data_IF_577560156805
#
_entry.id   IF_577560156805
#
_cell.length_a   1.000
_cell.length_b   1.000
_cell.length_c   1.000
_cell.angle_alpha   90.00
_cell.angle_beta   90.00
_cell.angle_gamma   90.00
#
_symmetry.space_group_name_H-M   'P 1'
#
loop_
_entity.id
_entity.type
_entity.pdbx_description
1 polymer ?
#
# COMPACT_ATOMS: atom_id res chain seq x y z
N UNK A 1 -1.76 5.90 7.89
CA UNK A 1 -2.83 5.17 7.07
C UNK A 1 -2.84 4.61 5.74
N UNK A 2 -3.33 3.56 5.20
CA UNK A 2 -3.66 3.75 3.67
C UNK A 2 -5.03 3.65 3.08
N UNK A 3 -5.23 5.02 2.36
CA UNK A 3 -6.69 5.59 1.90
C UNK A 3 -6.82 4.86 0.31
N UNK A 4 -7.83 3.94 0.63
CA UNK A 4 -8.18 2.84 -0.67
C UNK A 4 -9.68 3.74 -1.19
N UNK A 5 -9.34 3.87 -2.34
CA UNK A 5 -10.54 4.50 -3.13
C UNK A 5 -11.64 3.23 -4.12
N UNK A 6 -12.10 3.04 -3.83
CA UNK A 6 -13.28 2.03 -4.55
C UNK A 6 -14.31 2.95 -4.83
N UNK A 7 -14.14 2.75 -6.54
CA UNK A 7 -14.87 3.34 -7.40
C UNK A 7 -15.96 2.91 -7.78
N UNK A 8 -17.36 3.25 -7.83
CA UNK A 8 -18.69 3.26 -7.73
C UNK A 8 -19.34 4.12 -9.07
N UNK A 9 -20.56 2.96 -9.66
CA UNK A 9 -20.94 3.41 -11.07
C UNK A 9 -22.34 3.82 -10.35
N UNK A 10 -22.73 3.91 -9.50
CA UNK A 10 -24.01 4.28 -9.18
C UNK A 10 -24.23 5.52 -7.71
N UNK A 11 -24.53 6.55 -7.38
CA UNK A 11 -24.80 6.76 -6.38
C UNK A 11 -25.32 5.90 -5.19
N UNK A 12 -26.31 5.43 -5.21
CA UNK A 12 -26.46 4.38 -4.30
C UNK A 12 -25.22 3.30 -3.63
N UNK A 13 -24.49 3.50 -4.19
CA UNK A 13 -23.40 2.28 -4.25
C UNK A 13 -22.58 2.78 -3.12
N UNK A 14 -22.67 4.54 -2.90
CA UNK A 14 -21.90 5.41 -2.00
C UNK A 14 -21.65 4.27 -0.92
N UNK A 15 -23.49 4.47 -0.49
CA UNK A 15 -23.57 3.98 0.81
C UNK A 15 -23.91 2.74 1.49
N UNK A 16 -23.94 2.39 0.16
CA UNK A 16 -24.17 0.65 0.30
C UNK A 16 -22.94 -0.44 1.36
N UNK A 17 -23.65 -1.13 2.04
CA UNK A 17 -22.43 -1.82 2.86
C UNK A 17 -21.19 -2.01 1.90
N UNK A 18 -19.66 -2.53 2.69
CA UNK A 18 -18.57 -2.15 2.39
C UNK A 18 -19.34 -4.49 1.86
N UNK A 19 -18.98 -4.18 1.01
CA UNK A 19 -18.76 -5.54 -0.07
C UNK A 19 -17.08 -6.43 0.74
N UNK A 20 -16.86 -6.95 -0.47
CA UNK A 20 -15.43 -7.75 -0.47
C UNK A 20 -14.22 -6.37 -0.06
N UNK A 21 -14.27 -6.11 0.71
CA UNK A 21 -12.61 -5.40 0.78
C UNK A 21 -11.97 -6.02 0.26
N UNK A 22 -10.84 -5.95 -0.67
CA UNK A 22 -9.80 -6.50 -1.75
C UNK A 22 -8.88 -6.72 -0.50
N UNK A 23 -8.03 -7.66 -0.47
CA UNK A 23 -7.25 -8.16 0.29
C UNK A 23 -6.04 -7.52 -0.23
N UNK A 24 -4.53 -7.85 0.62
CA UNK A 24 -3.52 -7.16 0.19
C UNK A 24 -3.18 -8.53 -1.30
N UNK A 25 -2.67 -8.07 -1.90
CA UNK A 25 -2.23 -8.68 -2.97
C UNK A 25 -0.66 -9.31 -2.42
N UNK A 26 -0.85 -11.35 -2.51
CA UNK A 26 0.77 -10.90 -1.71
C UNK A 26 1.88 -11.52 -2.92
N UNK A 27 2.97 -10.71 -2.72
CA UNK A 27 3.89 -10.79 -3.53
C UNK A 27 4.72 -11.84 -4.20
N UNK A 28 4.78 -11.65 -5.08
CA UNK A 28 5.04 -12.91 -6.26
C UNK A 28 6.17 -13.70 -6.10
N UNK A 29 6.23 -15.09 -6.35
CA UNK A 29 7.25 -16.26 -5.82
C UNK A 29 8.57 -15.80 -5.87
N UNK A 30 8.70 -15.40 -7.10
CA UNK A 30 10.40 -14.74 -7.39
C UNK A 30 10.71 -13.77 -6.16
N UNK A 31 10.17 -13.01 -6.08
CA UNK A 31 10.14 -11.93 -4.53
C UNK A 31 10.48 -12.25 -3.11
N UNK A 32 9.36 -13.57 -3.29
CA UNK A 32 9.84 -14.21 -1.61
C UNK A 32 10.71 -14.90 -1.89
N UNK A 33 11.38 -15.93 -2.43
CA UNK A 33 12.37 -16.84 -2.97
C UNK A 33 13.54 -15.65 -2.88
N UNK A 34 13.46 -14.83 -3.56
CA UNK A 34 15.31 -14.03 -3.99
C UNK A 34 16.33 -14.43 -3.34
N UNK A 35 15.99 -14.50 -1.71
CA UNK A 35 17.38 -14.65 -0.86
C UNK A 35 17.51 -15.58 -0.72
N UNK A 36 17.04 -16.91 -1.32
CA UNK A 36 17.44 -18.20 -1.50
C UNK A 36 18.66 -18.17 -2.43
N UNK A 37 18.50 -18.00 -3.63
CA UNK A 37 20.11 -18.40 -4.34
C UNK A 37 21.27 -17.17 -3.64
N UNK A 38 21.19 -15.88 -3.52
CA UNK A 38 21.72 -15.59 -3.07
C UNK A 38 22.27 -15.85 -1.66
N UNK A 39 21.55 -16.79 -0.92
CA UNK A 39 22.37 -17.63 0.21
C UNK A 39 23.06 -18.94 -0.56
N UNK A 40 22.60 -19.20 -1.34
CA UNK A 40 23.29 -20.52 -1.71
C UNK A 40 24.28 -19.92 -2.32
N UNK A 41 24.30 -18.88 -3.15
CA UNK A 41 25.77 -18.85 -3.48
C UNK A 41 26.79 -17.58 -2.73
N UNK A 42 26.49 -17.20 -1.63
CA UNK A 42 27.15 -17.26 -0.36
C UNK A 42 27.59 -18.23 0.55
N UNK A 43 26.90 -19.15 0.54
CA UNK A 43 27.33 -20.64 1.19
C UNK A 43 28.58 -21.19 -0.10
N UNK A 44 28.15 -21.35 -0.95
CA UNK A 44 29.53 -21.99 -2.41
C UNK A 44 30.84 -21.41 -2.36
N UNK A 45 30.68 -20.03 -2.05
CA UNK A 45 31.60 -19.14 -2.14
C UNK A 45 32.58 -19.73 -0.47
N UNK A 46 31.61 -19.47 0.76
CA UNK A 46 32.74 -19.85 1.86
C UNK A 46 33.05 -21.25 1.33
N UNK A 47 32.34 -22.33 1.10
CA UNK A 47 32.60 -23.67 0.94
C UNK A 47 33.94 -23.60 -0.43
N UNK A 48 33.79 -23.06 -1.08
CA UNK A 48 35.37 -22.77 -2.12
C UNK A 48 36.13 -22.34 -1.53
N UNK A 49 36.11 -21.42 -0.29
CA UNK A 49 37.33 -20.81 0.25
C UNK A 49 37.84 -22.10 1.31
N UNK A 50 36.85 -22.83 2.04
CA UNK A 50 37.72 -23.92 2.59
C UNK A 50 38.34 -24.64 1.98
N UNK A 51 37.68 -25.27 0.64
CA UNK A 51 38.24 -26.21 -0.15
C UNK A 51 39.39 -25.83 -0.78
N UNK A 52 39.90 -24.48 -0.99
CA UNK A 52 41.36 -24.14 -1.32
C UNK A 52 42.35 -24.11 -0.29
N UNK A 53 42.96 -25.02 -0.87
CA UNK A 53 44.31 -25.58 0.32
C UNK A 53 45.68 -24.65 -0.50
N UNK A 54 45.89 -23.31 0.18
CA UNK A 54 47.10 -22.15 0.06
C UNK A 54 46.65 -21.36 -0.48
N UNK A 55 45.59 -20.53 -1.01
CA UNK A 55 45.35 -19.95 -2.08
C UNK A 55 46.40 -18.49 -2.36
N UNK A 56 46.57 -18.40 -3.17
CA UNK A 56 47.50 -17.22 -3.54
C UNK A 56 46.49 -15.78 -2.84
N UNK A 57 47.28 -14.50 -2.05
CA UNK A 57 46.89 -13.92 -1.45
C UNK A 57 45.99 -12.90 -2.32
N UNK A 58 45.90 -12.72 -3.53
CA UNK A 58 45.19 -12.28 -4.49
C UNK A 58 43.57 -12.91 -4.72
N UNK A 59 43.88 -14.37 -4.34
CA UNK A 59 42.70 -15.33 -4.48
C UNK A 59 41.83 -15.07 -3.46
N UNK A 60 42.26 -15.00 -2.32
CA UNK A 60 42.17 -14.77 -0.61
C UNK A 60 41.12 -13.57 -0.60
N UNK A 61 41.67 -12.50 -0.60
CA UNK A 61 41.25 -11.29 -0.68
C UNK A 61 39.94 -10.91 -1.36
N UNK A 62 40.10 -12.20 -3.04
CA UNK A 62 38.68 -11.48 -3.78
C UNK A 62 37.84 -12.57 -3.48
N UNK A 63 38.05 -14.01 -2.89
CA UNK A 63 37.01 -14.68 -2.25
C UNK A 63 36.73 -14.11 -0.85
N UNK A 64 37.11 -13.12 -0.19
CA UNK A 64 36.66 -12.49 1.19
C UNK A 64 35.90 -11.64 0.45
N UNK A 65 35.93 -10.40 -0.41
CA UNK A 65 35.27 -9.53 -1.23
C UNK A 65 33.79 -10.29 -1.43
N UNK A 66 34.02 -11.31 -2.31
CA UNK A 66 33.01 -12.22 -2.55
C UNK A 66 32.26 -12.50 -1.33
N UNK A 67 32.76 -13.09 -0.66
CA UNK A 67 31.63 -13.24 0.48
C UNK A 67 31.15 -12.45 1.56
N UNK A 68 31.98 -11.50 1.36
CA UNK A 68 31.29 -10.00 2.20
C UNK A 68 29.75 -9.59 1.49
N UNK A 69 29.91 -9.31 -0.21
CA UNK A 69 29.02 -8.88 -0.79
C UNK A 69 28.07 -9.70 -1.19
N UNK A 70 28.13 -11.07 -0.64
CA UNK A 70 26.74 -12.07 -0.52
C UNK A 70 26.23 -12.05 0.63
N UNK A 71 27.14 -12.00 1.13
CA UNK A 71 26.24 -11.65 2.74
C UNK A 71 25.54 -10.31 2.91
N UNK A 72 26.11 -9.18 2.36
CA UNK A 72 24.99 -8.09 2.47
C UNK A 72 23.98 -8.43 1.25
N UNK A 73 24.15 -9.00 0.39
CA UNK A 73 23.16 -8.86 -0.64
C UNK A 73 21.87 -9.75 0.09
N UNK A 74 22.23 -10.89 0.85
CA UNK A 74 21.63 -11.94 1.19
C UNK A 74 21.13 -11.07 2.69
N UNK A 75 21.50 -10.16 3.25
CA UNK A 75 20.84 -9.68 4.31
C UNK A 75 19.51 -8.50 3.79
N UNK A 76 19.88 -7.91 2.73
CA UNK A 76 19.14 -7.05 2.20
C UNK A 76 18.11 -7.77 1.52
N UNK A 77 17.78 -8.44 0.98
CA UNK A 77 16.95 -9.60 0.37
C UNK A 77 16.15 -9.85 1.56
N UNK A 78 16.50 -10.64 2.74
CA UNK A 78 16.13 -11.20 3.66
C UNK A 78 15.30 -9.36 4.18
N UNK A 79 16.02 -8.59 4.85
CA UNK A 79 15.32 -7.58 5.12
C UNK A 79 14.07 -7.28 4.35
N UNK A 80 14.42 -6.87 2.91
CA UNK A 80 13.10 -6.62 1.94
C UNK A 80 11.97 -7.53 2.22
N UNK A 81 11.95 -9.04 2.15
CA UNK A 81 11.30 -10.07 2.71
C UNK A 81 10.86 -10.12 3.93
N UNK A 82 11.20 -9.45 5.29
CA UNK A 82 10.31 -9.06 6.40
C UNK A 82 9.80 -7.82 6.37
N UNK A 83 10.14 -7.21 5.46
CA UNK A 83 9.39 -5.80 5.65
C UNK A 83 8.03 -6.19 4.53
N UNK A 84 8.07 -6.86 3.18
CA UNK A 84 6.87 -6.93 2.95
C UNK A 84 5.88 -8.39 3.78
N UNK A 85 6.37 -9.18 4.37
CA UNK A 85 5.64 -10.17 5.29
C UNK A 85 4.94 -8.75 6.63
N UNK A 86 5.61 -7.84 6.78
CA UNK A 86 5.24 -6.92 8.01
C UNK A 86 4.17 -6.64 7.48
N UNK A 87 4.08 -5.46 5.81
CA UNK A 87 3.37 -4.88 5.22
C UNK A 87 2.11 -5.79 5.20
N UNK A 88 2.36 -6.97 4.65
CA UNK A 88 1.00 -7.91 4.22
C UNK A 88 0.08 -8.01 5.49
N UNK A 89 0.59 -8.41 6.69
CA UNK A 89 0.44 -8.94 8.01
C UNK A 89 -0.64 -7.82 8.57
N UNK A 90 -0.04 -6.62 8.18
CA UNK A 90 -0.63 -5.06 8.84
C UNK A 90 -2.19 -4.91 7.86
N UNK A 91 -1.95 -4.69 6.20
CA UNK A 91 -2.76 -4.91 5.48
C UNK A 91 -3.89 -5.73 5.41
N UNK A 92 -3.77 -7.35 6.00
CA UNK A 92 -4.44 -8.07 5.95
C UNK A 92 -5.16 -7.87 7.53
N UNK A 93 -4.95 -7.60 8.44
CA UNK A 93 -5.31 -7.03 9.38
C UNK A 93 -6.14 -6.15 9.95
N UNK A 94 -5.99 -5.33 8.84
CA UNK A 94 -6.67 -3.72 8.30
C UNK A 94 -8.13 -3.88 7.99
N UNK A 95 -7.99 -5.30 6.53
CA UNK A 95 -8.83 -5.96 5.50
C UNK A 95 -9.80 -6.19 6.44
N UNK A 96 -9.10 -7.14 7.53
CA UNK A 96 -10.24 -8.25 8.20
C UNK A 96 -11.05 -7.08 9.34
N UNK A 97 -10.43 -6.39 9.63
CA UNK A 97 -11.02 -4.97 10.84
C UNK A 97 -12.00 -4.68 10.19
N UNK A 98 -11.97 -3.95 8.95
CA UNK A 98 -12.78 -3.34 8.20
C UNK A 98 -14.13 -4.44 7.77
N UNK A 99 -14.26 -5.44 7.35
CA UNK A 99 -14.77 -6.82 6.87
C UNK A 99 -15.69 -6.99 8.71
N UNK A 100 -15.24 -6.62 9.49
CA UNK A 100 -15.85 -7.19 10.96
C UNK A 100 -16.48 -5.78 11.49
N UNK A 101 -16.26 -4.55 11.25
CA UNK A 101 -16.45 -3.35 12.28
C UNK A 101 -16.00 -1.96 11.50
N UNK A 102 -16.29 -2.12 10.40
CA UNK A 102 -16.66 -1.54 9.49
C UNK A 102 -17.89 -0.03 9.70
N UNK A 103 -17.36 1.34 10.09
CA UNK A 103 -18.51 2.07 10.56
C UNK A 103 -18.34 3.07 9.08
N UNK A 104 -19.39 2.94 9.13
CA UNK A 104 -19.64 4.79 8.04
C UNK A 104 -19.72 5.84 8.38
N UNK A 105 -19.01 6.86 7.79
CA UNK A 105 -18.63 8.28 8.16
C UNK A 105 -18.87 9.23 6.99
N UNK A 106 -19.26 10.63 7.35
CA UNK A 106 -19.27 11.39 5.59
C UNK A 106 -17.61 11.97 6.37
N UNK A 107 -16.95 12.29 5.05
CA UNK A 107 -15.87 12.91 5.80
C UNK A 107 -15.76 13.82 4.00
N UNK A 108 -14.97 14.88 4.34
CA UNK A 108 -14.84 15.68 3.20
C UNK A 108 -13.51 15.67 2.89
N UNK A 109 -12.75 16.10 1.52
CA UNK A 109 -11.67 16.00 0.99
C UNK A 109 -10.90 17.25 0.31
N UNK A 110 -9.84 17.83 0.89
CA UNK A 110 -9.07 18.83 0.10
C UNK A 110 -8.36 17.85 -1.45
N UNK A 111 -8.19 18.65 -2.23
CA UNK A 111 -7.96 18.28 -3.66
C UNK A 111 -6.78 19.36 -4.21
N UNK A 112 -5.69 18.74 -4.83
CA UNK A 112 -4.55 19.82 -5.39
C UNK A 112 -4.45 18.71 -6.78
N UNK A 113 -4.37 19.15 -7.68
CA UNK A 113 -4.16 18.54 -8.87
C UNK A 113 -3.14 18.42 -9.67
N UNK A 114 -1.76 17.40 -10.28
CA UNK A 114 -1.10 17.57 -10.89
C UNK A 114 -1.38 16.57 -12.03
N UNK A 115 -1.39 17.30 -13.30
CA UNK A 115 -1.38 17.01 -15.01
C UNK A 115 -0.03 15.59 -14.60
N UNK A 116 -0.74 14.34 -15.37
CA UNK A 116 0.50 13.99 -15.50
C UNK A 116 0.45 13.07 -17.24
N UNK A 117 1.43 12.49 -17.64
CA UNK A 117 0.92 11.89 -19.59
C UNK A 117 -0.25 10.94 -19.40
N UNK A 118 -0.35 10.11 -18.72
CA UNK A 118 -1.42 9.44 -18.56
C UNK A 118 -2.87 9.57 -17.75
N UNK A 119 -2.94 10.57 -17.36
CA UNK A 119 -4.32 11.22 -16.74
C UNK A 119 -3.73 12.03 -15.85
N UNK A 120 -4.75 12.38 -14.81
CA UNK A 120 -5.02 13.53 -13.22
C UNK A 120 -3.86 12.92 -12.51
N UNK A 121 -3.26 13.49 -11.52
CA UNK A 121 -2.89 13.04 -10.05
C UNK A 121 -4.02 13.80 -9.22
N UNK A 122 -4.76 13.39 -8.44
CA UNK A 122 -5.53 14.25 -7.78
C UNK A 122 -4.83 13.85 -6.10
N UNK A 123 -4.79 14.83 -5.00
CA UNK A 123 -3.73 14.71 -4.01
C UNK A 123 -4.87 15.11 -3.00
N UNK A 124 -4.38 15.19 -1.84
CA UNK A 124 -4.79 15.98 -0.88
C UNK A 124 -5.09 15.74 0.77
N UNK A 125 -5.92 16.29 1.66
CA UNK A 125 -5.83 15.46 2.77
C UNK A 125 -7.35 15.05 2.73
N UNK A 126 -8.18 14.31 3.42
CA UNK A 126 -9.34 13.77 4.30
C UNK A 126 -9.72 13.39 5.19
N UNK A 127 -10.65 14.46 5.19
CA UNK A 127 -10.82 14.94 6.99
C UNK A 127 -12.19 14.14 7.09
N UNK A 128 -12.23 13.10 8.77
CA UNK A 128 -13.73 12.56 8.72
C UNK A 128 -13.46 12.46 10.36
N UNK A 129 -14.72 12.40 10.94
CA UNK A 129 -15.00 12.01 12.39
C UNK A 129 -14.68 10.69 12.56
N UNK A 130 -13.58 10.49 13.48
CA UNK A 130 -13.93 8.75 14.03
C UNK A 130 -13.47 8.85 15.55
N UNK A 131 -14.32 7.87 15.91
CA UNK A 131 -14.94 8.06 17.12
C UNK A 131 -15.42 9.41 18.13
N UNK A 132 -14.87 9.71 18.90
CA UNK A 132 -14.60 11.41 19.49
C UNK A 132 -13.95 12.37 18.58
N UNK A 133 -12.97 12.40 17.43
CA UNK A 133 -12.25 12.80 17.15
C UNK A 133 -12.10 12.92 15.88
N UNK A 134 -11.35 14.27 15.11
CA UNK A 134 -11.57 14.61 13.71
C UNK A 134 -10.20 13.75 12.89
N UNK A 135 -10.22 12.74 12.07
CA UNK A 135 -9.13 12.38 12.13
C UNK A 135 -8.96 12.89 10.10
N UNK A 136 -7.41 13.28 10.11
CA UNK A 136 -6.57 13.42 8.81
C UNK A 136 -5.77 12.71 8.31
N UNK A 137 -6.19 11.90 6.70
CA UNK A 137 -5.48 11.17 6.26
C UNK A 137 -5.10 12.01 4.50
N UNK A 138 -4.04 11.88 4.44
CA UNK A 138 -3.28 11.98 2.85
C UNK A 138 -3.65 10.88 2.00
N UNK A 139 -4.24 11.46 0.81
CA UNK A 139 -4.84 10.14 -0.05
C UNK A 139 -4.47 11.06 -1.47
N UNK A 140 -4.52 9.81 -2.70
CA UNK A 140 -3.85 10.31 -3.79
C UNK A 140 -4.74 8.90 -4.95
N UNK A 141 -4.97 10.22 -5.59
CA UNK A 141 -5.95 9.08 -6.66
C UNK A 141 -5.27 9.51 -8.07
N UNK A 142 -5.06 8.37 -8.97
CA UNK A 142 -5.10 8.84 -10.77
C UNK A 142 -6.54 8.26 -11.47
N UNK A 143 -6.74 9.52 -11.97
CA UNK A 143 -7.98 9.44 -12.87
C UNK A 143 -7.09 9.80 -13.97
N UNK A 144 -7.91 8.43 -14.92
CA UNK A 144 -7.37 8.01 -16.00
C UNK A 144 -7.85 9.04 -16.87
N UNK A 145 -7.03 9.13 -18.25
CA UNK A 145 -8.20 9.93 -19.24
C UNK A 145 -9.22 9.23 -19.90
N UNK A 146 -10.38 9.78 -19.55
CA UNK A 146 -11.91 9.17 -19.99
C UNK A 146 -13.00 8.72 -18.44
N UNK A 147 -11.92 8.21 -17.95
CA UNK A 147 -12.75 8.34 -15.91
C UNK A 147 -13.28 9.47 -15.49
N UNK A 148 -14.70 9.10 -14.82
CA UNK A 148 -15.59 9.69 -14.15
C UNK A 148 -14.32 11.06 -13.59
N UNK A 149 -14.64 12.15 -13.17
CA UNK A 149 -13.87 13.23 -12.63
C UNK A 149 -13.68 12.72 -11.22
N UNK A 150 -12.63 12.87 -11.21
CA UNK A 150 -12.75 12.65 -9.40
C UNK A 150 -13.22 14.11 -8.09
N UNK A 151 -12.70 13.66 -7.00
CA UNK A 151 -13.85 14.21 -6.26
C UNK A 151 -13.20 16.04 -6.06
N UNK A 152 -13.91 17.01 -6.01
CA UNK A 152 -13.74 18.47 -5.89
C UNK A 152 -13.17 19.20 -4.60
N UNK A 153 -12.46 19.87 -4.75
CA UNK A 153 -11.99 20.59 -3.42
C UNK A 153 -13.65 20.54 -2.39
N UNK A 154 -13.40 20.00 -0.85
CA UNK A 154 -14.80 20.51 0.05
C UNK A 154 -15.57 19.71 -0.93
N UNK A 155 -15.80 18.14 -1.47
CA UNK A 155 -16.89 17.11 -1.27
C UNK A 155 -16.74 16.64 -0.47
N UNK A 156 -17.98 16.50 -0.16
CA UNK A 156 -18.61 15.23 0.64
C UNK A 156 -18.16 13.70 -0.02
N UNK A 157 -17.25 12.82 0.81
CA UNK A 157 -17.26 11.43 0.68
C UNK A 157 -17.27 10.34 1.88
N UNK A 158 -17.76 9.73 1.26
CA UNK A 158 -18.34 8.53 2.19
C UNK A 158 -17.01 7.72 2.84
N UNK A 159 -16.61 7.59 4.00
CA UNK A 159 -15.99 6.79 4.45
C UNK A 159 -15.84 5.44 5.47
N UNK A 160 -15.55 4.75 5.08
CA UNK A 160 -15.03 3.13 6.14
C UNK A 160 -13.97 3.08 7.07
N UNK A 161 -14.41 3.30 8.25
CA UNK A 161 -13.14 2.89 8.83
C UNK A 161 -13.04 1.99 10.38
N UNK A 162 -12.47 1.16 10.47
CA UNK A 162 -12.73 0.17 11.95
C UNK A 162 -11.68 0.33 12.83
N UNK A 163 -12.09 0.19 13.94
CA UNK A 163 -11.23 0.14 15.30
C UNK A 163 -9.81 -0.93 15.27
N UNK A 164 -8.53 -0.44 15.20
CA UNK A 164 -7.70 -1.11 15.16
C UNK A 164 -7.12 -0.97 13.69
N UNK A 165 -8.03 -0.43 12.66
CA UNK A 165 -7.43 -0.21 11.40
C UNK A 165 -6.73 0.99 11.01
N UNK A 166 -5.28 0.49 10.40
CA UNK A 166 -4.79 1.66 9.60
C UNK A 166 -5.00 1.93 8.48
N UNK A 167 -6.25 0.91 8.01
CA UNK A 167 -6.80 1.65 6.20
C UNK A 167 -7.93 2.09 6.44
N UNK A 168 -8.51 2.67 5.55
CA UNK A 168 -9.88 3.54 5.28
C UNK A 168 -10.25 3.32 4.06
N UNK A 169 -11.35 3.31 3.90
CA UNK A 169 -12.20 2.75 2.55
C UNK A 169 -12.49 3.78 2.13
N UNK A 170 -12.89 4.48 1.29
CA UNK A 170 -12.88 5.81 0.47
C UNK A 170 -14.31 5.46 -0.92
N UNK A 171 -15.17 5.82 -0.45
CA UNK A 171 -16.54 5.65 -2.18
C UNK A 171 -16.60 7.68 -2.58
N UNK A 172 -16.55 7.60 -3.45
CA UNK A 172 -17.21 8.85 -3.88
C UNK A 172 -17.59 8.67 -5.30
N UNK A 173 -18.96 9.49 -6.25
CA UNK A 173 -19.59 9.60 -7.15
C UNK A 173 -20.55 11.22 -6.89
N UNK A 174 -20.12 11.67 -8.31
CA UNK A 174 -20.31 13.33 -8.11
C UNK A 174 -21.74 13.48 -7.82
N UNK A 175 -22.95 12.50 -8.31
CA UNK A 175 -24.13 12.90 -7.81
C UNK A 175 -24.65 12.84 -6.91
N UNK A 176 -23.99 11.58 -5.97
CA UNK A 176 -24.22 11.69 -4.27
C UNK A 176 -24.02 12.60 -3.40
N UNK A 177 -22.56 12.74 -4.43
CA UNK A 177 -22.29 14.71 -3.73
C UNK A 177 -23.09 15.94 -3.47
N UNK A 178 -23.24 15.88 -4.93
CA UNK A 178 -24.39 16.85 -5.25
C UNK A 178 -25.83 17.03 -4.02
N UNK A 179 -26.08 15.63 -3.88
CA UNK A 179 -27.40 15.20 -2.92
C UNK A 179 -27.06 15.32 -1.75
N UNK A 180 -26.03 15.12 -1.14
CA UNK A 180 -25.18 15.25 0.15
C UNK A 180 -25.69 16.95 0.35
N UNK A 181 -24.89 18.23 0.11
CA UNK A 181 -24.84 19.50 -0.65
C UNK A 181 -26.11 19.60 -0.80
N UNK A 182 -27.16 18.99 -0.70
CA UNK A 182 -28.65 19.38 -1.19
C UNK A 182 -29.55 19.35 0.05
N UNK A 183 -29.42 18.25 0.70
CA UNK A 183 -29.37 18.06 2.38
C UNK A 183 -28.90 18.75 3.11
N UNK A 184 -27.72 19.45 3.31
CA UNK A 184 -27.41 20.05 4.02
C UNK A 184 -27.60 21.85 4.08
N UNK A 185 -28.09 22.37 3.50
CA UNK A 185 -28.34 23.90 3.06
C UNK A 185 -30.09 23.58 3.37
#
# INVERSE_FOLDING_TARGET
>A
MSVVWQQVDTPGEVEAPLGEVPGPERPGLLRRWLWLPALLVTVAVYVAQRLVENPSGELEMWLMLALMAGLAVTAVAALVRYRDDQRHATESRAAEALRTDARAVTGSVTVSERELKDGTMLRGLLTYPRDSETAEDTWSLLVADGDEPGPRPGDPVAVWWAPGSDAVVVRYHRGWADDVRRRSR
#
